data_IF_035917260869
#
_entry.id   IF_035917260869
#
_cell.length_a   1.000
_cell.length_b   1.000
_cell.length_c   1.000
_cell.angle_alpha   90.00
_cell.angle_beta   90.00
_cell.angle_gamma   90.00
#
_symmetry.space_group_name_H-M   'P 1'
#
loop_
_entity.id
_entity.type
_entity.pdbx_description
1 polymer ?
#
# COMPACT_ATOMS: atom_id res chain seq x y z
N UNK A 1 1.47 0.29 0.15
CA UNK A 1 2.54 -0.23 0.99
C UNK A 1 4.08 -0.12 0.66
N UNK A 2 4.93 0.21 0.91
CA UNK A 2 6.20 -0.05 0.95
C UNK A 2 6.75 -1.30 1.38
N UNK A 3 7.30 -2.27 0.80
CA UNK A 3 7.85 -3.68 1.14
C UNK A 3 6.35 -4.36 0.87
N UNK A 4 5.18 -4.35 0.37
CA UNK A 4 3.85 -5.36 0.88
C UNK A 4 3.74 -5.76 -0.42
N UNK A 5 3.76 -7.15 -0.11
CA UNK A 5 3.17 -8.81 -1.40
C UNK A 5 2.20 -8.56 -2.24
N UNK A 6 1.64 -8.52 -2.94
CA UNK A 6 0.40 -8.97 -3.50
C UNK A 6 -0.28 -10.19 -3.64
N UNK A 7 -0.50 -10.95 -2.84
CA UNK A 7 -1.29 -12.05 -3.46
C UNK A 7 -2.90 -12.21 -3.33
N UNK A 8 -3.31 -12.32 -4.42
CA UNK A 8 -4.90 -12.35 -4.93
C UNK A 8 -5.75 -13.32 -4.25
N UNK A 9 -6.56 -13.04 -2.92
CA UNK A 9 -7.73 -14.10 -2.65
C UNK A 9 -8.39 -14.40 -3.94
N UNK A 10 -8.53 -13.38 -5.22
CA UNK A 10 -9.31 -13.03 -6.68
C UNK A 10 -8.41 -12.69 -7.45
N UNK A 11 -8.68 -13.30 -8.52
CA UNK A 11 -8.27 -12.57 -9.69
C UNK A 11 -9.09 -11.54 -10.47
N UNK A 12 -8.92 -10.59 -11.45
CA UNK A 12 -9.61 -9.26 -11.77
C UNK A 12 -11.11 -9.77 -12.45
N UNK A 13 -11.64 -11.24 -13.15
CA UNK A 13 -12.54 -11.27 -13.50
C UNK A 13 -13.38 -11.90 -12.23
N UNK A 14 -12.96 -12.64 -11.69
CA UNK A 14 -13.79 -13.38 -10.42
C UNK A 14 -13.99 -12.10 -9.58
N UNK A 15 -13.27 -11.25 -9.69
CA UNK A 15 -13.46 -10.17 -8.18
C UNK A 15 -14.72 -8.93 -9.01
N UNK A 16 -14.81 -9.11 -10.44
CA UNK A 16 -15.14 -8.34 -11.23
C UNK A 16 -16.87 -8.87 -10.78
N UNK A 17 -16.95 -10.28 -10.63
CA UNK A 17 -17.82 -11.13 -10.95
C UNK A 17 -18.54 -11.19 -9.42
N UNK A 18 -18.13 -11.10 -8.70
CA UNK A 18 -18.14 -10.89 -6.92
C UNK A 18 -18.71 -9.90 -6.83
N UNK A 19 -18.17 -8.52 -7.27
CA UNK A 19 -18.56 -7.46 -7.18
C UNK A 19 -19.76 -7.35 -7.41
N UNK A 20 -20.22 -7.66 -9.11
CA UNK A 20 -21.71 -7.18 -9.35
C UNK A 20 -22.64 -8.30 -8.66
N UNK A 21 -22.00 -9.60 -8.78
CA UNK A 21 -23.29 -10.37 -7.64
C UNK A 21 -23.74 -9.64 -6.19
N UNK A 22 -22.91 -9.07 -5.85
CA UNK A 22 -22.44 -8.12 -4.32
C UNK A 22 -23.61 -7.29 -4.49
N UNK A 23 -23.62 -6.19 -5.52
CA UNK A 23 -24.28 -5.06 -5.84
C UNK A 23 -25.58 -5.61 -6.12
N UNK A 24 -26.28 -6.85 -6.82
CA UNK A 24 -27.32 -7.40 -7.44
C UNK A 24 -28.02 -8.23 -6.28
N UNK A 25 -27.19 -9.13 -5.60
CA UNK A 25 -28.06 -9.83 -4.87
C UNK A 25 -27.68 -9.84 -3.22
N UNK A 26 -26.73 -9.04 -3.03
CA UNK A 26 -26.42 -9.11 -1.52
C UNK A 26 -25.16 -9.89 -1.40
N UNK A 27 -24.76 -9.40 -0.64
CA UNK A 27 -23.88 -9.98 0.71
C UNK A 27 -23.52 -11.95 0.62
N UNK A 28 -24.53 -12.46 0.86
CA UNK A 28 -24.59 -13.80 0.95
C UNK A 28 -24.52 -14.60 -0.04
N UNK A 29 -24.78 -14.20 -1.39
CA UNK A 29 -24.85 -14.59 -2.62
C UNK A 29 -23.60 -14.27 -3.15
N UNK A 30 -22.67 -13.13 -2.75
CA UNK A 30 -21.23 -12.87 -3.23
C UNK A 30 -20.60 -13.56 -2.85
N UNK A 31 -21.01 -14.16 -1.39
CA UNK A 31 -19.81 -15.08 -0.57
C UNK A 31 -19.74 -16.73 -1.34
N UNK A 32 -21.09 -16.97 -1.02
CA UNK A 32 -21.55 -18.03 -1.83
C UNK A 32 -20.95 -18.26 -3.56
N UNK A 33 -21.13 -17.46 -4.50
CA UNK A 33 -20.13 -17.20 -5.28
C UNK A 33 -18.79 -17.27 -5.48
N UNK A 34 -18.14 -16.73 -4.55
CA UNK A 34 -17.12 -16.28 -4.09
C UNK A 34 -16.26 -17.86 -3.62
N UNK A 35 -17.23 -18.53 -3.01
CA UNK A 35 -16.56 -19.71 -2.39
C UNK A 35 -16.77 -21.09 -3.88
N UNK A 36 -17.45 -20.45 -4.33
CA UNK A 36 -17.79 -21.25 -5.64
C UNK A 36 -16.26 -21.41 -7.24
N UNK A 37 -16.05 -20.31 -7.39
CA UNK A 37 -14.98 -19.06 -7.98
C UNK A 37 -13.39 -20.11 -7.10
N UNK A 38 -13.04 -19.61 -6.07
CA UNK A 38 -11.91 -20.03 -5.51
C UNK A 38 -12.00 -21.59 -4.36
N UNK A 39 -12.41 -22.50 -5.45
CA UNK A 39 -12.46 -24.02 -5.06
C UNK A 39 -11.64 -24.88 -5.50
N UNK A 40 -11.85 -26.44 -4.84
CA UNK A 40 -10.23 -26.76 -5.48
C UNK A 40 -9.32 -26.90 -5.51
N UNK A 41 -8.65 -26.72 -6.56
CA UNK A 41 -7.42 -26.82 -7.27
C UNK A 41 -6.24 -25.41 -6.81
N UNK A 42 -7.69 -24.31 -7.55
CA UNK A 42 -7.43 -22.88 -7.14
C UNK A 42 -7.78 -22.44 -6.33
N UNK A 43 -8.42 -22.68 -4.91
CA UNK A 43 -7.93 -22.52 -3.56
C UNK A 43 -6.76 -22.90 -2.91
N UNK A 44 -6.39 -24.23 -3.60
CA UNK A 44 -4.76 -24.73 -3.06
C UNK A 44 -3.60 -24.06 -3.25
N UNK A 45 -3.49 -24.05 -4.72
CA UNK A 45 -2.80 -23.23 -4.94
C UNK A 45 -2.80 -21.92 -4.58
N UNK A 46 -3.61 -20.87 -4.23
CA UNK A 46 -3.58 -19.33 -3.21
C UNK A 46 -3.49 -19.48 -2.47
N UNK A 47 -3.55 -21.12 -1.41
CA UNK A 47 -3.65 -21.11 -0.40
C UNK A 47 -2.08 -21.90 0.15
N UNK A 48 -1.35 -22.20 -0.78
CA UNK A 48 0.36 -22.81 -0.61
C UNK A 48 1.22 -21.54 -1.09
N UNK A 49 0.65 -20.06 -1.91
CA UNK A 49 0.98 -18.98 -1.89
C UNK A 49 1.10 -18.33 -0.94
N UNK A 50 -0.27 -18.02 0.10
CA UNK A 50 -0.47 -17.57 1.47
C UNK A 50 0.81 -18.10 2.20
N UNK A 51 1.04 -19.63 2.18
CA UNK A 51 1.73 -20.41 3.45
C UNK A 51 2.93 -19.83 3.02
N UNK A 52 3.58 -20.14 2.06
CA UNK A 52 5.22 -19.45 1.42
C UNK A 52 5.65 -18.10 1.78
N UNK A 53 4.59 -17.11 1.47
CA UNK A 53 4.94 -15.75 2.41
C UNK A 53 4.84 -15.75 3.79
N UNK A 54 3.96 -16.39 4.11
CA UNK A 54 4.39 -15.99 5.33
C UNK A 54 5.15 -16.58 6.83
N UNK A 55 5.55 -17.75 5.76
CA UNK A 55 7.06 -19.02 6.18
C UNK A 55 8.15 -17.80 5.86
N UNK A 56 7.97 -17.09 4.77
CA UNK A 56 9.25 -15.94 4.53
C UNK A 56 9.48 -14.80 5.18
N UNK A 57 7.65 -14.42 5.85
CA UNK A 57 7.39 -13.20 6.26
C UNK A 57 6.99 -13.15 7.64
N UNK A 58 7.11 -14.26 8.86
CA UNK A 58 7.06 -14.39 10.20
C UNK A 58 6.17 -13.39 11.00
N UNK A 59 6.70 -11.90 10.68
CA UNK A 59 5.81 -10.83 11.42
C UNK A 59 5.54 -9.72 10.66
N UNK A 60 5.02 -10.02 9.10
CA UNK A 60 3.71 -9.86 8.33
C UNK A 60 2.73 -9.53 8.97
N UNK A 61 1.91 -8.63 8.18
CA UNK A 61 0.33 -8.44 8.32
C UNK A 61 -0.60 -8.67 7.08
N UNK A 62 -1.67 -9.28 7.57
CA UNK A 62 -2.91 -9.15 5.94
C UNK A 62 -3.56 -8.09 6.39
N UNK A 63 -3.77 -7.20 4.77
CA UNK A 63 -4.35 -6.38 4.80
C UNK A 63 -5.12 -6.66 3.28
N UNK A 64 -6.95 -6.02 3.38
CA UNK A 64 -7.14 -5.60 2.30
C UNK A 64 -7.51 -4.53 1.96
N UNK A 65 -8.42 -3.99 1.01
CA UNK A 65 -8.86 -2.84 0.92
C UNK A 65 -9.48 -1.73 1.86
N UNK A 66 -10.45 -2.80 2.27
CA UNK A 66 -11.42 -1.48 3.85
C UNK A 66 -11.25 -2.98 5.07
N UNK A 67 -10.51 -3.85 5.21
CA UNK A 67 -10.44 -4.68 6.27
C UNK A 67 -11.99 -5.28 6.55
N UNK A 68 -12.70 -5.90 5.08
CA UNK A 68 -13.59 -6.66 5.22
C UNK A 68 -13.39 -8.36 5.09
N UNK A 69 -14.47 -8.97 4.24
CA UNK A 69 -14.69 -10.15 4.05
C UNK A 69 -13.20 -10.91 3.83
N UNK A 70 -12.77 -10.28 2.72
CA UNK A 70 -11.49 -11.08 2.07
C UNK A 70 -10.49 -11.34 2.73
N UNK A 71 -9.83 -9.93 3.27
CA UNK A 71 -8.77 -10.16 4.56
C UNK A 71 -9.40 -11.56 5.99
N UNK A 72 -10.27 -11.47 6.06
CA UNK A 72 -11.19 -12.31 7.12
C UNK A 72 -10.85 -14.16 6.27
N UNK A 73 -11.22 -13.76 5.12
CA UNK A 73 -11.37 -15.16 4.64
C UNK A 73 -10.15 -15.98 4.60
N UNK A 74 -9.15 -15.07 4.25
CA UNK A 74 -7.63 -15.75 4.30
C UNK A 74 -6.83 -15.95 5.50
N UNK A 75 -7.31 -15.33 6.33
CA UNK A 75 -6.97 -15.33 7.59
C UNK A 75 -7.87 -16.50 8.70
N UNK A 76 -8.45 -16.66 7.50
CA UNK A 76 -9.25 -18.38 8.29
C UNK A 76 -8.41 -19.49 7.60
N UNK A 77 -8.20 -19.44 6.87
CA UNK A 77 -7.58 -20.41 5.26
C UNK A 77 -6.43 -20.39 6.62
N UNK A 78 -5.78 -19.79 6.72
CA UNK A 78 -4.08 -19.29 7.40
C UNK A 78 -4.77 -20.35 8.61
N UNK A 79 -5.49 -20.05 9.13
CA UNK A 79 -5.61 -20.40 10.91
C UNK A 79 -6.09 -21.71 10.55
N UNK A 80 -6.50 -22.26 10.12
CA UNK A 80 -7.31 -23.85 9.91
C UNK A 80 -5.91 -24.21 9.78
N UNK A 81 -4.95 -23.85 8.51
CA UNK A 81 -3.80 -24.38 8.38
C UNK A 81 -2.86 -23.95 9.45
N UNK A 82 -3.17 -24.06 10.82
CA UNK A 82 -1.82 -23.34 12.03
C UNK A 82 -0.75 -22.56 11.52
N UNK A 83 -1.52 -21.73 11.17
CA UNK A 83 -0.53 -20.32 11.31
C UNK A 83 -1.52 -19.24 11.17
N UNK A 84 -1.12 -18.51 12.15
CA UNK A 84 -1.74 -17.07 13.62
C UNK A 84 -1.34 -16.23 12.16
N UNK A 85 -2.06 -15.13 11.91
CA UNK A 85 -1.25 -13.94 11.02
C UNK A 85 -2.24 -13.19 11.54
N UNK A 86 -1.88 -11.90 11.74
CA UNK A 86 -2.85 -10.60 12.23
C UNK A 86 -3.16 -10.27 11.07
N UNK A 87 -4.15 -8.80 11.35
CA UNK A 87 -4.49 -8.48 10.33
C UNK A 87 -5.18 -7.05 10.36
N UNK A 88 -4.79 -6.04 9.65
CA UNK A 88 -4.74 -4.49 9.52
C UNK A 88 -6.36 -4.22 9.71
N UNK A 89 -6.84 -3.64 10.55
CA UNK A 89 -8.24 -3.34 11.12
C UNK A 89 -8.53 -2.08 9.96
N UNK A 90 -9.78 -2.21 9.65
CA UNK A 90 -10.12 -1.31 8.25
C UNK A 90 -9.35 -1.30 7.27
N UNK A 91 -8.27 -2.09 7.04
CA UNK A 91 -7.56 -2.48 5.86
C UNK A 91 -6.49 -1.26 5.63
N UNK A 92 -6.13 -1.18 4.05
CA UNK A 92 -5.66 0.28 3.31
C UNK A 92 -5.92 1.41 3.64
N UNK A 93 -7.85 1.46 3.38
CA UNK A 93 -8.43 2.95 3.62
C UNK A 93 -7.90 3.11 5.01
N UNK A 94 -7.71 2.45 6.19
CA UNK A 94 -7.55 3.14 7.70
C UNK A 94 -5.61 3.44 7.33
N UNK A 95 -5.09 2.39 7.14
CA UNK A 95 -3.47 3.09 6.95
C UNK A 95 -3.48 4.72 6.16
N UNK A 96 -4.02 4.01 5.32
CA UNK A 96 -3.78 5.89 4.28
C UNK A 96 -4.34 6.99 5.16
N UNK A 97 -5.37 6.38 5.57
CA UNK A 97 -6.03 7.57 6.41
C UNK A 97 -4.97 8.19 7.56
N UNK A 98 -4.68 7.25 8.09
CA UNK A 98 -4.00 7.72 9.31
C UNK A 98 -2.02 8.10 8.55
N UNK A 99 -2.09 7.86 7.41
CA UNK A 99 -0.61 8.54 6.99
C UNK A 99 -1.13 9.75 6.65
N UNK A 100 -1.95 10.09 6.30
CA UNK A 100 -2.89 11.58 5.88
C UNK A 100 -2.54 12.33 6.92
N UNK A 101 -3.97 11.95 8.28
CA UNK A 101 -3.64 12.55 9.14
C UNK A 101 -2.17 12.58 9.90
N UNK A 102 -1.37 11.98 10.02
CA UNK A 102 0.16 12.19 10.44
C UNK A 102 0.70 13.82 9.70
N UNK A 103 0.87 13.54 8.70
CA UNK A 103 0.81 14.60 7.16
C UNK A 103 0.47 15.84 7.73
N UNK A 104 -0.97 15.92 7.95
CA UNK A 104 -1.57 17.08 7.98
C UNK A 104 -0.98 17.88 9.89
N UNK A 105 -0.97 16.58 10.45
CA UNK A 105 -0.21 17.41 11.85
C UNK A 105 0.95 17.90 11.94
N UNK A 106 1.83 17.26 11.05
CA UNK A 106 2.98 17.32 10.73
C UNK A 106 3.18 18.77 10.02
N UNK A 107 2.46 18.92 9.32
CA UNK A 107 2.48 20.24 8.33
C UNK A 107 1.88 21.68 9.12
N UNK A 108 1.17 21.47 10.73
CA UNK A 108 0.89 22.41 11.62
C UNK A 108 2.58 22.77 12.16
N UNK A 109 2.91 21.72 12.31
CA UNK A 109 4.26 22.05 13.28
C UNK A 109 5.49 23.66 12.02
N UNK A 110 6.13 24.24 13.05
CA UNK A 110 6.86 25.59 12.58
C UNK A 110 7.52 24.73 11.70
N UNK A 111 7.17 25.02 10.02
CA UNK A 111 8.46 25.16 8.85
C UNK A 111 9.23 25.59 8.83
N UNK A 112 10.64 25.75 8.62
CA UNK A 112 11.92 26.90 8.34
C UNK A 112 12.01 26.28 6.49
N UNK A 113 11.49 27.37 6.07
CA UNK A 113 11.86 27.58 4.61
C UNK A 113 13.39 27.61 4.07
N UNK A 114 14.05 27.13 3.55
CA UNK A 114 16.29 27.16 3.64
C UNK A 114 15.63 27.70 2.50
N UNK A 115 15.58 29.43 1.59
CA UNK A 115 15.63 30.03 0.63
C UNK A 115 17.09 30.23 0.67
N UNK A 116 17.49 30.23 -0.96
CA UNK A 116 18.74 30.96 -1.15
C UNK A 116 18.82 30.34 -2.78
N UNK A 117 20.18 31.17 -3.29
CA UNK A 117 20.17 31.40 -4.59
C UNK A 117 20.98 30.04 -5.03
N UNK A 118 21.03 29.58 -6.27
CA UNK A 118 21.84 28.72 -7.17
C UNK A 118 23.15 28.72 -6.55
N UNK A 119 23.48 27.42 -6.15
CA UNK A 119 25.05 27.21 -5.79
C UNK A 119 25.52 27.74 -4.03
N UNK A 120 24.50 28.33 -3.50
CA UNK A 120 24.54 28.63 -2.05
C UNK A 120 24.80 27.71 -1.13
N UNK A 121 25.31 26.59 -1.13
CA UNK A 121 25.08 24.82 -0.45
C UNK A 121 23.31 24.91 0.25
N UNK A 122 22.58 25.47 0.15
CA UNK A 122 20.77 25.00 0.65
C UNK A 122 20.53 23.52 0.78
N UNK A 123 21.04 22.37 -0.22
CA UNK A 123 20.62 21.81 -0.23
C UNK A 123 21.18 20.63 0.74
N UNK A 124 23.26 21.19 0.96
CA UNK A 124 23.59 20.06 1.99
C UNK A 124 23.31 20.35 3.44
N UNK A 125 22.70 21.97 3.64
CA UNK A 125 22.38 22.53 4.83
C UNK A 125 20.97 21.77 4.75
N UNK A 126 20.04 21.16 4.38
CA UNK A 126 18.90 20.44 4.34
C UNK A 126 18.82 19.49 4.74
N UNK A 127 19.98 18.56 3.99
CA UNK A 127 19.83 17.30 4.39
C UNK A 127 20.81 16.60 5.25
N UNK A 128 22.19 17.95 6.01
CA UNK A 128 22.28 17.84 7.29
C UNK A 128 21.46 17.72 8.58
N UNK A 129 20.23 18.21 8.20
CA UNK A 129 19.10 18.40 9.52
C UNK A 129 18.27 17.07 9.64
N UNK A 130 18.64 16.35 11.07
CA UNK A 130 17.68 14.94 11.05
C UNK A 130 16.30 15.04 10.33
N UNK A 131 15.56 16.36 10.45
CA UNK A 131 14.16 16.68 9.98
C UNK A 131 14.07 17.51 8.89
N UNK A 132 15.53 16.90 7.85
CA UNK A 132 15.48 17.97 6.34
C UNK A 132 14.85 17.84 5.35
N UNK A 133 13.80 17.84 4.73
CA UNK A 133 13.04 17.25 3.35
C UNK A 133 13.33 18.53 2.53
N UNK A 134 14.53 17.53 1.91
CA UNK A 134 14.70 17.47 0.04
C UNK A 134 13.96 18.08 -0.82
N UNK A 135 13.08 18.80 -1.01
CA UNK A 135 11.86 18.90 -1.64
C UNK A 135 12.17 19.31 -3.07
N UNK A 136 13.43 19.67 -3.40
CA UNK A 136 13.85 19.71 -4.72
C UNK A 136 14.61 18.50 -5.24
N UNK A 137 15.25 17.34 -4.34
CA UNK A 137 15.96 16.11 -4.26
C UNK A 137 14.89 15.46 -5.10
N UNK A 138 13.85 15.43 -3.69
CA UNK A 138 12.48 14.56 -4.42
C UNK A 138 11.54 14.90 -5.39
N UNK A 139 11.36 15.98 -5.77
CA UNK A 139 10.47 16.48 -7.33
C UNK A 139 11.39 15.51 -8.15
N UNK A 140 12.89 15.99 -8.24
CA UNK A 140 13.96 15.61 -8.92
C UNK A 140 14.04 17.20 -9.73
N UNK A 141 13.50 18.46 -8.81
CA UNK A 141 13.12 19.71 -9.66
C UNK A 141 14.36 20.14 -10.48
N UNK A 142 14.55 20.25 -11.37
CA UNK A 142 15.82 20.59 -12.06
C UNK A 142 16.11 22.40 -11.88
N UNK A 143 16.78 22.52 -11.20
CA UNK A 143 17.21 24.34 -10.65
C UNK A 143 17.50 24.87 -11.99
N UNK A 144 17.29 26.25 -11.94
CA UNK A 144 17.19 26.54 -13.44
C UNK A 144 18.88 26.84 -13.61
N UNK A 145 19.71 26.84 -13.47
CA UNK A 145 21.00 26.56 -13.90
C UNK A 145 21.98 25.60 -14.12
N UNK A 146 21.19 24.44 -14.04
CA UNK A 146 22.09 23.06 -14.90
C UNK A 146 21.36 22.36 -15.67
N UNK A 147 21.72 21.69 -16.39
CA UNK A 147 21.09 21.12 -17.80
C UNK A 147 20.66 19.80 -17.96
N UNK A 148 20.84 19.07 -18.43
CA UNK A 148 20.48 17.65 -18.57
C UNK A 148 20.79 16.80 -17.49
N UNK A 149 20.74 16.11 -16.81
CA UNK A 149 21.00 14.79 -15.82
C UNK A 149 20.33 13.48 -16.85
N UNK A 150 20.83 12.19 -16.27
CA UNK A 150 20.09 11.04 -17.05
C UNK A 150 19.31 10.83 -16.96
N UNK A 151 18.88 11.39 -15.83
CA UNK A 151 17.21 11.06 -15.12
C UNK A 151 16.30 11.86 -15.62
N UNK A 152 15.18 11.73 -16.03
CA UNK A 152 14.05 12.58 -16.09
C UNK A 152 13.80 13.33 -14.95
N UNK A 153 13.28 14.56 -15.14
CA UNK A 153 12.28 15.44 -13.85
C UNK A 153 10.85 14.85 -13.53
N UNK A 154 10.50 14.81 -12.58
CA UNK A 154 8.90 14.28 -12.43
C UNK A 154 8.07 15.38 -12.43
N UNK A 155 7.27 15.07 -13.40
CA UNK A 155 6.14 16.01 -13.42
C UNK A 155 4.98 16.34 -12.21
N UNK A 156 4.72 17.83 -11.87
CA UNK A 156 3.70 17.96 -10.91
C UNK A 156 2.35 17.37 -10.99
N UNK A 157 1.92 16.30 -9.97
CA UNK A 157 0.99 15.68 -10.00
C UNK A 157 0.94 14.08 -10.26
N UNK A 158 1.84 13.62 -10.23
CA UNK A 158 1.62 12.22 -10.30
C UNK A 158 2.50 11.70 -8.82
N UNK A 159 1.76 11.55 -7.99
CA UNK A 159 1.98 11.15 -6.78
C UNK A 159 1.60 9.15 -6.64
#
# INVERSE_FOLDING_TARGET
MPAAINLPLMNNDERAAVGTCYKQQGSDAALALGHKLVAGEIRQQRMDAWRAACLQNPQGILCCARGGQRSHIVQRWLHEAGIDYPLVEGGYKALRQTAIQATIELAQKPIVLIGGCTGSGKTLLVQQQPNGVDLEGLARHRGSAFGRTLQPQLKPGKF
#
